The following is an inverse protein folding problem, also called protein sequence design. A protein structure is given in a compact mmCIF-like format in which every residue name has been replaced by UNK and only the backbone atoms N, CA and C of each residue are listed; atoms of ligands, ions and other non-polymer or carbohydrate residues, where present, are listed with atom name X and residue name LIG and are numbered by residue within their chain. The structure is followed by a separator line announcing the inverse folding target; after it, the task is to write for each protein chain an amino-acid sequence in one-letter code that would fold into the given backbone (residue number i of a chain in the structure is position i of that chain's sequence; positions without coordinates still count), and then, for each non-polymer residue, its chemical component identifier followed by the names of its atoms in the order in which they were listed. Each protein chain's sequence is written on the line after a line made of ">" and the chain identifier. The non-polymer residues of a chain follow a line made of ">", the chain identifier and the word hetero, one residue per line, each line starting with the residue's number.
data_IF_297137138885
#
_entry.id   IF_297137138885
#
_cell.length_a   1.000
_cell.length_b   1.000
_cell.length_c   1.000
_cell.angle_alpha   90.00
_cell.angle_beta   90.00
_cell.angle_gamma   90.00
#
_symmetry.space_group_name_H-M   'P 1'
#
loop_
_entity.id
_entity.type
_entity.pdbx_description
1 polymer ?
#
# COMPACT_ATOMS: atom_id res chain seq x y z
N UNK A 1 -3.40 -7.31 16.77
CA UNK A 1 -2.90 -6.84 15.60
C UNK A 1 -2.09 -5.30 16.03
N UNK A 2 -1.34 -4.98 15.77
CA UNK A 2 -0.30 -3.94 16.69
C UNK A 2 -0.23 -2.89 15.17
N UNK A 3 -0.13 -3.63 14.09
CA UNK A 3 -0.49 -2.59 12.43
C UNK A 3 -1.80 -2.44 12.11
N UNK A 4 -1.84 -1.09 11.91
CA UNK A 4 -3.30 -0.54 11.10
C UNK A 4 -3.32 0.07 10.09
N UNK A 5 -4.56 0.00 8.79
CA UNK A 5 -3.93 0.27 7.77
C UNK A 5 -5.53 1.05 7.05
N UNK A 6 -5.41 1.45 6.30
CA UNK A 6 -6.89 1.69 5.08
C UNK A 6 -6.46 1.54 3.65
N UNK A 7 -7.12 1.16 2.74
CA UNK A 7 -7.14 1.41 0.78
C UNK A 7 -8.19 2.40 1.25
N UNK A 8 -7.32 3.31 0.17
CA UNK A 8 -8.71 4.30 -0.90
C UNK A 8 -9.14 3.53 -2.09
N UNK A 9 -10.37 4.22 -2.64
CA UNK A 9 -11.08 3.33 -3.77
C UNK A 9 -9.86 3.50 -5.15
N UNK A 10 -9.32 5.30 -5.36
CA UNK A 10 -8.89 5.60 -6.15
C UNK A 10 -7.34 4.79 -6.35
N UNK A 11 -7.03 3.89 -5.45
CA UNK A 11 -5.89 3.10 -5.38
C UNK A 11 -4.80 3.48 -4.52
N UNK A 12 -5.46 4.35 -3.72
CA UNK A 12 -4.28 4.96 -2.57
C UNK A 12 -4.58 3.82 -1.21
N UNK A 13 -3.40 3.70 -0.63
CA UNK A 13 -3.26 3.01 0.75
C UNK A 13 -2.21 3.74 1.62
N UNK A 14 -2.61 3.29 3.13
CA UNK A 14 -1.89 3.91 3.97
C UNK A 14 -1.67 2.62 5.00
N UNK A 15 -0.41 2.16 5.31
CA UNK A 15 -0.33 0.99 6.32
C UNK A 15 1.06 1.80 7.32
N UNK A 16 0.66 1.26 8.52
CA UNK A 16 1.46 1.77 9.71
C UNK A 16 1.58 0.59 11.13
N UNK A 17 2.63 0.49 10.83
CA UNK A 17 3.14 -0.82 12.01
C UNK A 17 4.19 -0.12 13.27
N UNK A 18 3.74 -0.20 13.98
CA UNK A 18 4.79 0.71 14.80
C UNK A 18 5.74 -0.24 15.95
N UNK A 19 5.67 -1.72 15.21
CA UNK A 19 6.88 -2.18 15.73
C UNK A 19 7.83 -2.20 15.12
N UNK A 20 7.79 -1.95 13.78
CA UNK A 20 8.71 -1.88 13.29
C UNK A 20 8.90 -0.69 12.78
N UNK A 21 8.51 0.46 13.76
CA UNK A 21 8.94 1.73 13.05
C UNK A 21 8.49 2.48 11.47
N UNK A 22 7.57 1.76 11.29
CA UNK A 22 7.54 2.09 9.34
C UNK A 22 5.88 2.49 9.04
N UNK A 23 6.02 3.47 8.36
CA UNK A 23 4.81 4.10 8.16
C UNK A 23 4.83 3.66 6.05
N UNK A 24 4.20 3.19 5.60
CA UNK A 24 3.93 3.16 3.88
C UNK A 24 2.53 3.78 3.23
N UNK A 25 2.73 4.34 2.69
CA UNK A 25 2.05 5.63 1.56
C UNK A 25 2.15 5.47 0.61
N UNK A 26 0.77 4.82 -0.11
CA UNK A 26 1.05 4.57 -1.77
C UNK A 26 -0.33 5.71 -2.22
N UNK A 27 0.31 6.69 -2.80
CA UNK A 27 -0.80 7.45 -3.74
C UNK A 27 -0.46 7.14 -4.83
N UNK A 28 -1.63 6.17 -5.90
CA UNK A 28 -1.80 5.97 -7.15
C UNK A 28 -3.29 6.76 -7.54
N UNK A 29 -3.26 6.73 -8.97
CA UNK A 29 -5.02 6.92 -9.52
C UNK A 29 -5.70 5.90 -10.34
N UNK A 30 -5.71 4.80 -9.88
CA UNK A 30 -6.53 3.61 -10.20
C UNK A 30 -7.66 3.69 -10.96
N UNK A 31 -8.48 5.19 -10.88
CA UNK A 31 -9.59 5.35 -11.90
C UNK A 31 -9.21 6.00 -12.92
N UNK A 32 -7.93 6.44 -13.61
CA UNK A 32 -8.06 7.00 -14.44
C UNK A 32 -7.36 6.14 -15.26
N UNK A 33 -7.38 6.59 -16.42
CA UNK A 33 -8.55 6.99 -17.04
C UNK A 33 -10.23 6.82 -17.09
N UNK A 34 -10.34 5.25 -16.70
CA UNK A 34 -11.22 4.57 -16.11
C UNK A 34 -11.16 3.57 -14.91
N UNK A 35 -12.44 3.30 -14.70
CA UNK A 35 -12.45 2.45 -13.12
C UNK A 35 -11.79 1.07 -13.49
N UNK A 36 -11.66 0.65 -14.66
CA UNK A 36 -11.22 -0.76 -15.10
C UNK A 36 -10.18 -1.47 -14.99
N UNK A 37 -9.13 -0.89 -14.82
CA UNK A 37 -7.62 -0.69 -14.30
C UNK A 37 -7.75 -1.72 -12.81
N UNK A 38 -7.25 -2.96 -12.73
CA UNK A 38 -7.48 -3.86 -11.31
C UNK A 38 -5.68 -4.37 -11.06
N UNK A 39 -4.75 -3.40 -11.56
CA UNK A 39 -3.09 -2.92 -11.49
C UNK A 39 -3.28 -3.29 -10.34
N UNK A 40 -3.99 -2.38 -9.33
CA UNK A 40 -3.77 -1.93 -7.72
C UNK A 40 -3.35 -3.37 -7.01
N UNK A 41 -4.20 -4.14 -7.10
CA UNK A 41 -4.98 -5.26 -6.51
C UNK A 41 -3.09 -6.28 -6.14
N UNK A 42 -2.48 -6.48 -7.44
CA UNK A 42 -1.36 -6.70 -7.03
C UNK A 42 -0.19 -5.61 -6.53
N UNK A 43 -0.54 -4.87 -6.84
CA UNK A 43 1.05 -3.91 -7.21
C UNK A 43 0.53 -3.43 -5.78
N UNK A 44 -0.37 -3.14 -4.83
CA UNK A 44 -0.58 -2.83 -3.30
C UNK A 44 0.31 -3.51 -2.51
N UNK A 45 0.23 -4.91 -2.50
CA UNK A 45 1.04 -5.99 -1.77
C UNK A 45 2.60 -6.03 -2.15
N UNK A 46 2.29 -5.90 -3.48
CA UNK A 46 3.98 -6.15 -3.76
C UNK A 46 5.02 -5.09 -3.58
N UNK A 47 4.08 -3.82 -3.22
CA UNK A 47 5.14 -2.64 -2.94
C UNK A 47 5.24 -2.39 -1.30
N UNK A 48 4.33 -2.80 -0.83
CA UNK A 48 4.17 -2.78 0.75
C UNK A 48 5.20 -3.67 1.08
N UNK A 49 5.27 -5.30 0.68
CA UNK A 49 6.29 -6.45 0.67
C UNK A 49 7.72 -5.92 0.65
N UNK A 50 7.74 -4.80 -0.63
CA UNK A 50 9.50 -4.68 -0.94
C UNK A 50 9.68 -3.62 -0.40
N UNK A 51 8.72 -2.79 0.13
CA UNK A 51 9.21 -1.85 1.49
C UNK A 51 10.03 -2.75 2.43
N UNK A 52 8.86 -3.44 3.43
CA UNK A 52 9.10 -4.44 4.38
C UNK A 52 10.37 -5.00 4.46
N UNK A 53 10.78 -5.54 3.34
CA UNK A 53 12.28 -6.65 3.01
C UNK A 53 13.49 -5.46 2.46
N UNK A 54 13.22 -4.11 2.19
CA UNK A 54 14.07 -3.42 2.46
C UNK A 54 14.27 -2.62 3.01
N UNK A 55 13.79 -2.69 4.39
CA UNK A 55 13.60 -2.02 5.44
C UNK A 55 14.32 -2.58 6.72
N UNK A 56 13.84 -3.72 6.77
CA UNK A 56 13.70 -4.79 7.83
C UNK A 56 14.93 -5.86 7.33
N UNK A 57 15.99 -5.79 8.39
CA UNK A 57 17.15 -7.11 8.22
C UNK A 57 16.00 -8.45 8.27
#
# INVERSE_FOLDING_TARGET
>A
PDAIGHTGFTGTSLWIDPRQDLYVVLLTNRVHPTRHNEAILSLRPAIHDAVVEALTP
#
